data_IF_825418119124
#
_entry.id   IF_825418119124
#
_cell.length_a   1.000
_cell.length_b   1.000
_cell.length_c   1.000
_cell.angle_alpha   90.00
_cell.angle_beta   90.00
_cell.angle_gamma   90.00
#
_symmetry.space_group_name_H-M   'P 1'
#
loop_
_entity.id
_entity.type
_entity.pdbx_description
1 polymer ?
#
# COMPACT_ATOMS: atom_id res chain seq x y z
N UNK A 1 -9.96 -25.35 -14.86
CA UNK A 1 -11.10 -24.83 -14.59
C UNK A 1 -10.96 -23.38 -14.62
N UNK A 2 -11.18 -22.58 -15.42
CA UNK A 2 -11.14 -21.08 -14.95
C UNK A 2 -11.47 -20.38 -14.36
N UNK A 3 -10.91 -20.55 -12.66
CA UNK A 3 -11.35 -19.55 -12.24
C UNK A 3 -12.02 -18.64 -12.12
N UNK A 4 -13.05 -18.12 -12.09
CA UNK A 4 -13.88 -16.88 -12.57
C UNK A 4 -12.78 -15.79 -11.45
N UNK A 5 -12.38 -14.88 -12.75
CA UNK A 5 -11.44 -14.19 -11.60
C UNK A 5 -11.93 -12.68 -11.50
N UNK A 6 -12.52 -12.69 -10.32
CA UNK A 6 -13.62 -11.72 -9.49
C UNK A 6 -12.75 -10.31 -9.13
N UNK A 7 -11.77 -10.58 -8.93
CA UNK A 7 -10.47 -9.15 -8.58
C UNK A 7 -9.92 -8.58 -9.03
N UNK A 8 -9.69 -7.22 -8.97
CA UNK A 8 -8.26 -6.37 -9.58
C UNK A 8 -8.18 -6.26 -8.12
N UNK A 9 -6.21 -6.10 -8.70
CA UNK A 9 -5.53 -5.67 -7.44
C UNK A 9 -4.81 -4.14 -8.25
N UNK A 10 -5.18 -3.67 -7.04
CA UNK A 10 -4.54 -2.17 -7.37
C UNK A 10 -3.35 -1.48 -6.45
N UNK A 11 -2.42 -0.89 -7.11
CA UNK A 11 -1.34 -0.31 -6.34
C UNK A 11 -1.05 0.94 -7.13
N UNK A 12 0.04 1.69 -6.43
CA UNK A 12 0.66 2.76 -6.63
C UNK A 12 1.62 2.95 -6.13
N UNK A 13 2.78 3.85 -6.75
CA UNK A 13 3.84 4.58 -6.35
C UNK A 13 4.57 5.62 -7.05
N UNK A 14 4.98 6.62 -6.73
CA UNK A 14 6.43 7.56 -7.23
C UNK A 14 7.35 6.61 -7.76
N UNK A 15 8.02 7.54 -8.64
CA UNK A 15 9.09 7.25 -9.20
C UNK A 15 10.49 6.40 -7.83
N UNK A 16 10.21 6.47 -6.95
CA UNK A 16 11.00 5.93 -5.85
C UNK A 16 10.16 4.59 -5.29
N UNK A 17 9.21 4.13 -5.83
CA UNK A 17 8.16 2.84 -5.24
C UNK A 17 7.86 2.10 -6.87
N UNK A 18 8.80 2.58 -8.06
CA UNK A 18 8.28 1.90 -9.00
C UNK A 18 8.91 0.70 -9.05
N UNK A 19 10.60 0.16 -8.55
CA UNK A 19 10.96 -0.98 -8.20
C UNK A 19 9.94 -2.11 -6.96
N UNK A 20 9.32 -1.14 -6.51
CA UNK A 20 8.50 -2.11 -5.56
C UNK A 20 7.06 -2.47 -5.81
N UNK A 21 6.60 -1.75 -6.69
CA UNK A 21 5.53 -2.10 -7.60
C UNK A 21 5.74 -3.05 -8.47
N UNK A 22 6.72 -3.20 -9.23
CA UNK A 22 7.15 -4.21 -10.05
C UNK A 22 7.10 -5.54 -9.30
N UNK A 23 8.12 -5.66 -8.28
CA UNK A 23 8.31 -7.04 -7.34
C UNK A 23 6.96 -7.30 -7.10
N UNK A 24 5.84 -6.10 -6.67
CA UNK A 24 4.64 -6.58 -6.26
C UNK A 24 4.06 -7.58 -7.26
N UNK A 25 4.34 -6.98 -8.66
CA UNK A 25 3.40 -7.16 -9.55
C UNK A 25 3.99 -8.36 -9.72
N UNK A 26 5.25 -8.83 -9.83
CA UNK A 26 6.60 -10.15 -10.31
C UNK A 26 5.77 -11.34 -9.35
N UNK A 27 5.71 -10.87 -7.99
CA UNK A 27 5.37 -11.75 -7.04
C UNK A 27 3.67 -12.00 -7.14
N UNK A 28 2.77 -11.48 -7.67
CA UNK A 28 1.32 -11.71 -8.25
C UNK A 28 1.55 -13.31 -9.35
N UNK A 29 2.40 -12.72 -10.00
CA UNK A 29 2.58 -13.34 -11.54
C UNK A 29 3.68 -14.86 -11.67
N UNK A 30 4.45 -14.64 -10.26
CA UNK A 30 5.40 -15.83 -10.09
C UNK A 30 4.42 -17.06 -9.25
N UNK A 31 3.81 -16.49 -8.71
CA UNK A 31 2.65 -17.30 -7.82
C UNK A 31 1.34 -17.84 -8.58
N UNK A 32 1.58 -17.83 -9.98
CA UNK A 32 1.05 -18.15 -10.76
C UNK A 32 -0.74 -17.34 -10.43
N UNK A 33 -0.80 -16.27 -10.09
CA UNK A 33 -2.23 -15.60 -10.22
C UNK A 33 -2.57 -14.64 -11.52
N UNK A 34 -3.52 -14.97 -11.98
CA UNK A 34 -3.65 -13.95 -12.91
C UNK A 34 -4.73 -12.97 -13.02
N UNK A 35 -4.72 -12.20 -11.73
CA UNK A 35 -5.48 -10.91 -11.22
C UNK A 35 -5.19 -9.95 -12.32
N UNK A 36 -6.16 -8.87 -12.58
CA UNK A 36 -5.87 -8.32 -13.48
C UNK A 36 -5.15 -7.10 -12.44
N UNK A 37 -4.16 -6.20 -12.85
CA UNK A 37 -3.71 -5.16 -11.83
C UNK A 37 -3.52 -3.90 -12.34
N UNK A 38 -4.08 -2.84 -11.43
CA UNK A 38 -4.34 -2.10 -11.84
C UNK A 38 -2.86 -1.22 -10.76
N UNK A 39 -2.18 -0.13 -12.10
CA UNK A 39 -1.01 0.66 -10.91
C UNK A 39 -1.02 2.01 -11.21
N UNK A 40 -1.26 2.59 -10.49
CA UNK A 40 -0.90 4.44 -10.33
C UNK A 40 0.53 4.72 -10.77
N UNK A 41 1.37 5.25 -11.53
CA UNK A 41 2.52 5.46 -11.71
C UNK A 41 2.79 7.04 -11.81
N UNK A 42 3.34 7.45 -11.15
CA UNK A 42 3.20 8.91 -10.68
C UNK A 42 4.99 9.41 -11.28
N UNK A 43 5.34 10.05 -12.23
CA UNK A 43 6.29 10.13 -12.53
C UNK A 43 7.51 9.15 -12.52
N UNK A 44 6.86 8.25 -13.44
CA UNK A 44 7.89 6.70 -13.36
C UNK A 44 8.52 6.89 -14.79
N UNK A 45 9.64 6.12 -14.62
CA UNK A 45 10.88 6.42 -16.02
C UNK A 45 10.17 5.21 -17.05
N UNK A 46 9.65 6.24 -18.66
CA UNK A 46 9.14 4.57 -19.33
C UNK A 46 9.35 3.25 -19.67
N UNK A 47 11.04 2.90 -19.47
CA UNK A 47 11.46 1.54 -19.11
C UNK A 47 10.76 0.75 -17.89
N UNK A 48 10.47 1.79 -16.89
CA UNK A 48 9.94 0.76 -15.70
C UNK A 48 8.55 0.88 -15.97
N UNK A 49 7.80 1.50 -16.90
CA UNK A 49 6.05 1.35 -16.99
C UNK A 49 6.29 0.34 -18.16
N UNK A 50 7.36 0.34 -18.82
CA UNK A 50 7.54 -1.29 -20.03
C UNK A 50 7.48 -2.45 -19.19
N UNK A 51 8.29 -2.72 -18.29
CA UNK A 51 8.73 -3.99 -17.63
C UNK A 51 7.74 -4.36 -16.85
N UNK A 52 6.76 -3.32 -16.56
CA UNK A 52 5.46 -3.81 -15.59
C UNK A 52 4.75 -4.30 -16.46
N UNK A 53 4.32 -3.72 -17.40
CA UNK A 53 3.33 -4.38 -18.51
C UNK A 53 3.97 -5.41 -19.28
N UNK A 54 4.82 -5.66 -19.54
CA UNK A 54 5.65 -6.94 -19.60
C UNK A 54 5.51 -8.16 -19.42
N UNK A 55 4.68 -7.65 -17.71
CA UNK A 55 4.28 -8.99 -16.85
C UNK A 55 3.29 -9.69 -16.95
N UNK A 56 1.69 -8.94 -18.11
CA UNK A 56 1.18 -9.35 -18.90
C UNK A 56 -0.24 -9.00 -17.81
N UNK A 57 -1.37 -8.33 -18.34
CA UNK A 57 -2.57 -8.41 -17.66
C UNK A 57 -2.41 -7.17 -16.29
N UNK A 58 -1.53 -5.88 -16.97
CA UNK A 58 -1.41 -4.96 -16.36
C UNK A 58 -1.83 -3.83 -17.14
N UNK A 59 -2.73 -3.05 -16.09
CA UNK A 59 -3.03 -1.85 -16.83
C UNK A 59 -2.14 -0.39 -15.69
N UNK A 60 -1.85 0.41 -16.90
CA UNK A 60 -0.74 1.77 -16.22
C UNK A 60 -1.60 2.67 -16.62
N UNK A 61 -2.27 2.88 -15.08
CA UNK A 61 -2.54 4.77 -14.83
C UNK A 61 -1.98 5.71 -14.58
N UNK A 62 -1.38 6.99 -15.13
CA UNK A 62 -0.56 8.02 -15.35
C UNK A 62 -1.79 9.12 -14.76
N UNK A 63 -0.49 8.98 -13.09
CA UNK A 63 -0.92 10.04 -12.05
C UNK A 63 -0.18 11.30 -12.43
N UNK A 64 -1.05 12.59 -12.05
CA UNK A 64 -0.25 13.70 -12.45
C UNK A 64 0.83 14.00 -11.13
N UNK A 65 1.77 14.61 -11.55
CA UNK A 65 3.01 14.90 -10.55
C UNK A 65 2.41 15.78 -9.38
N UNK A 66 2.48 15.28 -8.46
CA UNK A 66 2.09 16.11 -7.12
C UNK A 66 3.39 15.82 -5.93
N UNK A 67 2.97 16.54 -5.36
CA UNK A 67 4.26 17.02 -4.25
C UNK A 67 3.63 15.85 -2.90
N UNK A 68 2.04 15.85 -2.77
CA UNK A 68 1.39 14.64 -2.00
C UNK A 68 1.82 13.56 -1.81
N UNK A 69 1.62 12.83 -0.73
CA UNK A 69 1.84 11.50 -0.93
C UNK A 69 1.10 10.30 -1.36
N UNK A 70 2.21 9.64 -2.81
CA UNK A 70 0.59 8.62 -3.06
C UNK A 70 -0.52 7.87 -2.82
N UNK A 71 -0.19 7.46 -1.33
CA UNK A 71 -0.90 6.81 -0.67
C UNK A 71 -2.57 8.03 -0.66
N UNK A 72 -2.43 8.81 -0.30
CA UNK A 72 -3.79 9.87 -0.75
C UNK A 72 -4.37 9.76 -2.01
N UNK A 73 -3.81 8.63 -2.85
CA UNK A 73 -4.40 8.65 -4.38
C UNK A 73 -5.41 7.03 -3.89
N UNK A 74 -5.15 6.48 -3.02
CA UNK A 74 -5.50 4.68 -3.03
C UNK A 74 -7.47 5.07 -2.93
N UNK A 75 -8.53 5.98 -2.50
CA UNK A 75 -9.82 5.53 -3.00
C UNK A 75 -10.02 5.88 -4.16
N UNK A 76 -9.36 6.79 -5.23
CA UNK A 76 -9.40 7.09 -6.40
C UNK A 76 -9.50 5.96 -7.23
N UNK A 77 -8.16 5.55 -7.04
CA UNK A 77 -7.72 4.25 -7.77
C UNK A 77 -8.37 2.93 -7.92
N UNK A 78 -8.85 2.83 -6.41
CA UNK A 78 -9.74 1.09 -6.50
C UNK A 78 -10.86 1.70 -6.50
N UNK A 79 -11.50 3.36 -6.93
CA UNK A 79 -12.72 2.97 -7.57
C UNK A 79 -12.82 3.74 -9.33
N UNK A 80 -11.83 3.29 -9.61
CA UNK A 80 -11.68 4.43 -11.25
C UNK A 80 -11.81 3.38 -12.19
N UNK A 81 -12.33 3.36 -13.38
CA UNK A 81 -13.11 2.94 -14.09
C UNK A 81 -12.03 1.68 -14.55
N UNK A 82 -10.95 1.42 -14.40
CA UNK A 82 -10.11 0.18 -14.74
C UNK A 82 -10.64 -1.00 -14.28
N UNK A 83 -10.94 -0.79 -13.02
CA UNK A 83 -11.29 -1.63 -12.02
C UNK A 83 -12.97 -2.53 -12.61
N UNK A 84 -13.09 -3.35 -13.27
CA UNK A 84 -13.84 -4.44 -13.95
C UNK A 84 -14.22 -5.52 -13.54
N UNK A 85 -13.80 -5.28 -11.97
CA UNK A 85 -14.19 -6.94 -11.44
C UNK A 85 -15.03 -6.99 -10.55
N UNK A 86 -16.09 -7.55 -9.68
CA UNK A 86 -16.57 -7.62 -8.67
C UNK A 86 -16.10 -7.05 -7.27
N UNK A 87 -15.02 -7.37 -6.89
CA UNK A 87 -13.77 -7.32 -6.20
C UNK A 87 -12.68 -6.37 -6.16
N UNK A 88 -12.40 -5.40 -5.54
CA UNK A 88 -11.01 -4.50 -5.51
C UNK A 88 -10.15 -4.99 -4.47
N UNK A 89 -8.80 -5.27 -4.47
CA UNK A 89 -7.75 -5.40 -3.57
C UNK A 89 -6.86 -4.03 -3.37
N UNK A 90 -6.53 -3.21 -2.71
CA UNK A 90 -5.46 -2.47 -2.86
C UNK A 90 -4.69 -3.08 -2.15
N UNK A 91 -2.70 -2.94 -2.73
CA UNK A 91 -1.67 -3.64 -1.74
C UNK A 91 -0.65 -2.91 -2.09
N UNK A 92 0.03 -2.08 -0.95
CA UNK A 92 1.10 -1.70 -0.99
C UNK A 92 2.29 -1.67 -1.86
N UNK A 93 2.74 -1.16 -2.43
CA UNK A 93 3.74 -1.35 -3.47
C UNK A 93 5.17 -1.41 -3.15
N UNK A 94 5.26 -1.97 -1.53
CA UNK A 94 6.48 -2.17 -0.69
C UNK A 94 5.91 -3.05 -0.16
N UNK A 95 5.22 -3.91 -0.56
CA UNK A 95 5.00 -5.60 -0.44
C UNK A 95 4.91 -6.85 -1.74
N UNK A 96 4.99 -7.36 -1.13
CA UNK A 96 5.07 -9.05 -1.97
C UNK A 96 4.19 -10.32 -1.52
N UNK A 97 3.42 -10.47 -2.84
CA UNK A 97 2.33 -11.91 -2.40
C UNK A 97 3.56 -13.21 -2.12
N UNK A 98 3.55 -13.81 -0.94
CA UNK A 98 4.34 -14.83 -1.01
C UNK A 98 3.61 -16.24 -1.36
N UNK A 99 2.69 -16.56 -2.11
CA UNK A 99 2.20 -17.48 -2.45
C UNK A 99 0.56 -17.25 -2.99
N UNK A 100 0.31 -18.06 -4.05
CA UNK A 100 -1.29 -17.97 -3.97
C UNK A 100 -2.16 -17.94 -3.45
N UNK A 101 -2.75 -16.70 -2.88
CA UNK A 101 -3.77 -15.63 -2.32
C UNK A 101 -5.09 -15.04 -2.78
N UNK A 102 -5.24 -16.09 -4.10
CA UNK A 102 -6.49 -15.53 -5.05
C UNK A 102 -7.55 -15.85 -3.74
N UNK A 103 -7.68 -16.31 -3.37
CA UNK A 103 -9.10 -16.48 -2.41
C UNK A 103 -9.30 -16.19 -1.78
N UNK A 104 -8.00 -14.97 -1.34
CA UNK A 104 -8.28 -13.90 0.15
C UNK A 104 -8.73 -12.53 -0.31
N UNK A 105 -8.79 -12.08 -1.77
CA UNK A 105 -8.95 -11.66 -2.51
C UNK A 105 -10.69 -11.10 -2.72
N UNK A 106 -11.45 -11.97 -2.22
CA UNK A 106 -12.60 -11.65 -2.19
C UNK A 106 -12.81 -11.80 -0.50
N UNK A 107 -13.70 -10.68 -0.48
CA UNK A 107 -14.61 -10.61 1.05
C UNK A 107 -15.42 -11.75 1.20
N UNK A 108 -15.61 -12.33 2.12
CA UNK A 108 -16.99 -13.10 2.42
C UNK A 108 -18.29 -12.78 2.50
N UNK A 109 -18.58 -11.54 2.63
CA UNK A 109 -19.37 -10.77 2.81
C UNK A 109 -19.11 -9.36 1.99
N UNK A 110 -19.86 -9.01 0.87
CA UNK A 110 -20.11 -7.85 0.38
C UNK A 110 -20.10 -6.75 0.59
N UNK A 111 -21.26 -6.82 1.82
CA UNK A 111 -21.25 -5.41 3.17
C UNK A 111 -20.10 -5.36 3.97
N UNK A 112 -18.66 -5.55 3.49
CA UNK A 112 -17.32 -5.79 4.35
C UNK A 112 -16.69 -5.09 3.49
N UNK A 113 -15.51 -4.48 4.16
CA UNK A 113 -14.38 -4.07 4.30
C UNK A 113 -13.73 -4.72 4.90
N UNK A 114 -12.35 -5.55 4.18
CA UNK A 114 -11.41 -6.21 4.72
C UNK A 114 -10.20 -4.95 4.97
N UNK A 115 -9.99 -5.44 5.84
CA UNK A 115 -8.46 -4.25 6.31
C UNK A 115 -8.08 -4.44 7.84
N UNK A 116 -6.65 -4.64 8.31
CA UNK A 116 -6.35 -4.72 9.62
C UNK A 116 -6.47 -3.53 10.57
N UNK A 117 -7.04 -3.81 11.42
CA UNK A 117 -7.00 -3.06 12.61
C UNK A 117 -6.05 -2.77 13.51
N UNK A 118 -5.73 -1.60 14.09
CA UNK A 118 -4.13 -1.31 14.45
C UNK A 118 -4.02 -1.71 16.07
N UNK A 119 -3.20 -2.99 16.47
CA UNK A 119 -2.93 -3.27 17.50
C UNK A 119 -1.67 -3.56 17.84
N UNK A 120 -0.67 -3.03 19.09
CA UNK A 120 -2.01 -1.36 19.70
C UNK A 120 -2.89 -0.26 19.04
N UNK A 121 -3.40 0.68 19.64
CA UNK A 121 -4.05 1.61 18.86
C UNK A 121 -2.57 2.68 18.82
N UNK A 122 -2.96 3.32 17.92
CA UNK A 122 -1.96 4.60 17.57
C UNK A 122 -1.76 5.39 18.86
N UNK A 123 -0.62 6.06 19.30
CA UNK A 123 -0.56 6.52 20.25
C UNK A 123 -1.53 8.27 20.35
N UNK A 124 -1.18 8.92 19.00
CA UNK A 124 -2.10 9.86 18.39
C UNK A 124 -3.35 9.66 18.72
N UNK A 125 -3.80 8.79 18.38
CA UNK A 125 -5.49 8.54 18.92
C UNK A 125 -5.91 8.62 20.05
N UNK A 126 -6.44 10.20 20.35
CA UNK A 126 -6.61 10.30 21.61
C UNK A 126 -8.54 10.26 22.00
N UNK A 127 -9.06 10.35 22.78
CA UNK A 127 -10.45 10.48 22.97
C UNK A 127 -10.69 12.04 21.89
N UNK A 128 -9.70 13.27 21.98
CA UNK A 128 -9.68 14.17 21.36
C UNK A 128 -9.72 14.12 19.89
N UNK A 129 -8.95 13.60 19.49
CA UNK A 129 -8.71 13.36 18.07
C UNK A 129 -9.87 12.29 17.43
N UNK A 130 -10.53 11.42 18.32
CA UNK A 130 -12.09 10.80 18.03
C UNK A 130 -12.68 11.98 18.15
N UNK A 131 -13.14 13.20 18.47
CA UNK A 131 -14.21 13.33 18.69
C UNK A 131 -13.92 14.54 17.79
N UNK A 132 -12.88 15.22 16.79
CA UNK A 132 -12.45 16.19 15.74
C UNK A 132 -12.56 15.06 14.23
N UNK A 133 -12.35 14.22 14.81
CA UNK A 133 -12.94 12.73 13.71
C UNK A 133 -14.02 12.71 12.98
N UNK A 134 -15.22 12.49 14.29
CA UNK A 134 -16.51 12.40 14.19
C UNK A 134 -16.67 13.94 13.98
N UNK A 135 -16.47 15.19 14.02
CA UNK A 135 -17.26 16.38 13.81
C UNK A 135 -16.92 16.11 12.33
N UNK A 136 -15.62 16.26 11.73
CA UNK A 136 -15.14 16.29 10.19
C UNK A 136 -15.93 15.31 9.39
N UNK A 137 -16.65 14.08 10.07
CA UNK A 137 -17.54 13.28 9.43
C UNK A 137 -19.44 13.94 9.07
N UNK A 138 -19.37 13.98 10.23
CA UNK A 138 -20.58 14.64 10.21
C UNK A 138 -20.45 15.99 9.39
N UNK A 139 -19.80 16.78 9.16
CA UNK A 139 -19.62 17.74 7.76
C UNK A 139 -19.27 17.49 6.64
N UNK A 140 -18.79 16.23 6.67
CA UNK A 140 -18.87 15.14 5.15
C UNK A 140 -20.23 15.16 4.79
N UNK A 141 -20.48 14.37 5.62
CA UNK A 141 -21.66 13.24 5.52
C UNK A 141 -23.16 13.68 6.25
N UNK A 142 -23.11 14.97 6.35
CA UNK A 142 -24.53 15.25 7.12
C UNK A 142 -24.89 14.76 8.50
N UNK A 143 -24.26 14.15 8.88
CA UNK A 143 -24.12 12.79 10.11
C UNK A 143 -22.76 12.16 10.38
N UNK A 144 -23.23 11.81 12.07
CA UNK A 144 -21.89 11.07 12.24
C UNK A 144 -22.70 10.12 13.40
N UNK A 145 -22.29 8.42 13.77
CA UNK A 145 -22.55 7.82 14.75
C UNK A 145 -21.95 8.95 15.93
N UNK A 146 -22.61 8.04 16.90
CA UNK A 146 -22.22 8.91 18.53
C UNK A 146 -21.17 8.18 19.02
N UNK A 147 -20.67 7.45 18.76
CA UNK A 147 -19.66 6.58 19.32
C UNK A 147 -18.80 5.90 17.88
N UNK A 148 -17.73 5.61 18.23
CA UNK A 148 -16.49 4.73 17.20
C UNK A 148 -17.11 3.24 17.59
N UNK A 149 -17.48 3.34 15.94
CA UNK A 149 -17.59 1.73 15.54
C UNK A 149 -16.30 0.93 15.95
N UNK A 150 -15.51 1.33 15.51
CA UNK A 150 -13.88 0.78 16.02
C UNK A 150 -13.63 0.89 17.59
N UNK A 151 -14.45 1.27 18.15
CA UNK A 151 -13.93 1.64 19.56
C UNK A 151 -12.32 2.82 19.85
N UNK A 152 -11.80 2.14 20.31
CA UNK A 152 -10.32 3.12 21.05
C UNK A 152 -9.27 2.64 19.67
N UNK A 153 -9.59 2.45 18.50
CA UNK A 153 -8.43 2.02 17.39
C UNK A 153 -9.15 2.33 15.86
N UNK A 154 -8.19 2.21 15.48
CA UNK A 154 -8.20 2.44 13.97
C UNK A 154 -8.06 1.51 12.98
N UNK A 155 -7.43 1.90 11.50
CA UNK A 155 -7.32 0.21 10.54
C UNK A 155 -5.38 0.97 10.32
N UNK A 156 -5.08 -0.28 9.57
CA UNK A 156 -3.79 -0.20 9.01
C UNK A 156 -3.94 -0.75 7.45
N UNK A 157 -3.56 0.29 6.62
CA UNK A 157 -4.07 -0.21 5.68
C UNK A 157 -2.94 -0.20 3.89
N UNK A 158 -2.26 -1.08 4.63
CA UNK A 158 -1.22 -1.69 3.03
C UNK A 158 -2.03 -3.05 2.43
N UNK A 159 -3.15 -3.42 3.12
CA UNK A 159 -3.89 -4.54 2.08
C UNK A 159 -5.40 -4.37 2.46
N UNK A 160 -6.06 -3.93 1.77
CA UNK A 160 -7.61 -3.86 1.85
C UNK A 160 -8.14 -4.34 0.41
N UNK A 161 -9.29 -5.53 0.96
CA UNK A 161 -10.30 -6.42 -0.03
C UNK A 161 -11.43 -5.05 0.19
N UNK A 162 -12.39 -4.66 -0.61
CA UNK A 162 -13.67 -4.51 -0.40
C UNK A 162 -14.47 -4.68 -1.95
N UNK A 163 -15.51 -4.93 -2.06
CA UNK A 163 -16.59 -4.99 -2.88
C UNK A 163 -16.82 -3.98 -4.01
N UNK A 164 -17.23 -3.79 -5.25
CA UNK A 164 -17.07 -2.51 -6.08
C UNK A 164 -18.37 -1.77 -5.50
N UNK A 165 -19.23 -2.12 -5.06
CA UNK A 165 -20.85 -1.55 -4.56
C UNK A 165 -20.26 -0.41 -3.67
N UNK A 166 -19.41 -0.56 -2.86
CA UNK A 166 -19.05 0.64 -2.19
C UNK A 166 -17.77 1.57 -2.43
N UNK A 167 -18.24 1.37 -3.87
CA UNK A 167 -17.59 3.25 -5.31
C UNK A 167 -18.08 4.21 -4.43
N UNK A 168 -19.50 4.34 -4.21
CA UNK A 168 -19.66 5.58 -3.29
C UNK A 168 -19.14 6.07 -2.07
N UNK A 169 -18.74 5.08 -1.31
CA UNK A 169 -17.85 5.08 0.14
C UNK A 169 -16.48 5.51 -0.33
N UNK A 170 -15.78 5.22 -1.43
CA UNK A 170 -14.68 5.75 -1.92
C UNK A 170 -14.22 6.79 -2.22
N UNK A 171 -15.52 7.31 -2.87
CA UNK A 171 -15.95 8.63 -3.22
C UNK A 171 -15.88 9.37 -2.09
N UNK A 172 -16.60 9.13 -0.83
CA UNK A 172 -16.53 10.00 0.29
C UNK A 172 -14.61 9.83 0.98
N UNK A 173 -14.43 8.53 1.11
CA UNK A 173 -12.97 8.76 1.38
C UNK A 173 -12.09 9.78 0.72
N UNK A 174 -12.10 9.80 -0.82
CA UNK A 174 -11.52 10.56 -1.61
C UNK A 174 -11.95 12.12 -1.25
N UNK A 175 -12.80 12.53 -0.98
CA UNK A 175 -13.42 14.09 -1.12
C UNK A 175 -12.75 14.12 0.57
N UNK A 176 -12.66 13.61 1.43
CA UNK A 176 -12.23 13.57 2.98
C UNK A 176 -11.07 13.88 2.35
N UNK A 177 -10.29 12.69 2.30
CA UNK A 177 -9.20 13.05 2.13
C UNK A 177 -8.28 14.70 1.13
N UNK A 178 -9.18 14.84 0.01
CA UNK A 178 -8.66 16.05 -0.08
C UNK A 178 -9.02 17.50 0.48
N UNK A 179 -9.91 16.99 1.52
CA UNK A 179 -10.64 18.33 2.10
C UNK A 179 -9.58 18.24 2.83
N UNK A 180 -8.73 17.44 4.12
CA UNK A 180 -8.19 17.59 5.28
C UNK A 180 -7.17 17.30 5.15
N UNK A 181 -6.14 16.49 3.88
CA UNK A 181 -4.70 16.63 3.53
C UNK A 181 -4.12 17.06 2.83
N UNK A 182 -3.31 18.50 3.44
CA UNK A 182 -2.86 19.50 2.40
C UNK A 182 -2.02 18.82 0.52
N UNK A 183 -2.20 19.73 0.27
CA UNK A 183 -1.78 19.30 -1.19
C UNK A 183 -0.34 19.04 -1.12
N UNK A 184 0.83 19.48 -0.28
CA UNK A 184 1.98 19.29 0.22
C UNK A 184 2.54 18.59 1.09
N UNK A 185 1.43 17.58 1.63
CA UNK A 185 1.89 16.39 2.56
C UNK A 185 2.65 15.60 1.72
N UNK A 186 3.57 15.51 1.94
CA UNK A 186 4.64 14.74 1.13
C UNK A 186 5.05 12.70 1.94
N UNK A 187 4.72 12.90 3.05
CA UNK A 187 4.64 11.99 4.47
C UNK A 187 3.84 11.14 4.78
N UNK A 188 3.63 10.11 4.54
CA UNK A 188 2.44 9.30 5.24
C UNK A 188 2.28 9.64 6.64
N UNK A 189 3.58 10.25 7.53
CA UNK A 189 3.28 10.43 9.08
C UNK A 189 2.83 11.85 9.18
N UNK A 190 1.83 12.54 10.24
CA UNK A 190 2.11 13.97 10.37
C UNK A 190 1.84 13.91 12.13
N UNK A 191 2.86 13.90 12.36
CA UNK A 191 2.78 14.63 14.13
C UNK A 191 1.95 15.38 14.37
N UNK A 192 1.80 16.33 14.00
CA UNK A 192 0.98 17.31 14.37
C UNK A 192 -0.38 17.09 13.65
N UNK A 193 -0.99 17.34 13.21
CA UNK A 193 -1.95 16.78 12.63
C UNK A 193 -3.35 15.40 13.09
N UNK A 194 -4.40 15.90 13.32
CA UNK A 194 -5.06 14.86 13.81
C UNK A 194 -5.49 13.78 12.90
N UNK A 195 -4.93 14.13 11.75
CA UNK A 195 -5.02 12.79 10.80
C UNK A 195 -3.53 12.50 10.52
N UNK A 196 -2.65 11.96 11.54
CA UNK A 196 -1.39 11.66 11.50
C UNK A 196 -0.81 10.80 10.87
N UNK A 197 -1.80 9.99 10.12
CA UNK A 197 -1.18 8.75 9.35
C UNK A 197 -2.05 9.19 7.61
N UNK A 198 -2.39 10.48 7.34
CA UNK A 198 -2.64 10.94 5.97
C UNK A 198 -3.72 9.80 6.00
N UNK A 199 -3.62 9.25 4.80
CA UNK A 199 -4.70 8.51 4.10
C UNK A 199 -5.79 7.35 5.23
N UNK A 200 -4.93 6.63 5.40
CA UNK A 200 -5.03 5.60 6.88
C UNK A 200 -6.06 6.42 8.03
N UNK A 201 -5.78 7.34 8.48
CA UNK A 201 -6.42 8.17 9.19
C UNK A 201 -7.33 8.78 9.07
N UNK A 202 -7.35 8.90 7.53
CA UNK A 202 -9.43 9.62 6.79
C UNK A 202 -9.73 8.47 6.81
N UNK A 203 -9.23 7.16 6.20
CA UNK A 203 -9.91 6.11 6.50
C UNK A 203 -10.63 5.41 7.47
N UNK A 204 -9.54 5.44 8.27
CA UNK A 204 -9.99 5.53 10.27
C UNK A 204 -10.86 6.24 10.27
N UNK A 205 -11.57 7.18 9.97
CA UNK A 205 -12.27 8.15 10.68
C UNK A 205 -13.75 7.94 10.17
N UNK A 206 -13.61 7.52 8.76
CA UNK A 206 -15.00 7.15 8.14
C UNK A 206 -15.18 5.86 8.58
N UNK A 207 -14.29 4.66 8.86
CA UNK A 207 -14.84 3.55 9.21
C UNK A 207 -15.39 3.80 10.65
N UNK A 208 -14.96 4.62 11.49
CA UNK A 208 -15.38 4.67 13.20
C UNK A 208 -16.77 5.60 13.00
N UNK A 209 -16.87 6.81 11.81
CA UNK A 209 -17.95 7.08 12.42
C UNK A 209 -19.07 7.57 11.13
N UNK A 210 -18.81 7.41 9.85
CA UNK A 210 -19.81 7.37 8.76
C UNK A 210 -20.73 6.55 8.87
N UNK A 211 -21.91 6.62 9.26
CA UNK A 211 -23.37 5.07 9.11
C UNK A 211 -22.77 4.23 8.18
N UNK A 212 -22.82 4.86 6.85
CA UNK A 212 -22.95 4.76 5.93
C UNK A 212 -21.72 3.75 5.61
N UNK A 213 -20.88 3.53 5.93
CA UNK A 213 -19.51 3.06 5.60
C UNK A 213 -19.57 1.30 5.99
N UNK A 214 -18.86 0.87 4.56
CA UNK A 214 -18.91 -0.94 5.31
C UNK A 214 -18.74 -1.43 6.75
N UNK A 215 -18.79 -2.66 7.13
CA UNK A 215 -18.43 -2.85 8.00
C UNK A 215 -17.11 -3.73 7.96
N UNK A 216 -15.93 -3.23 9.38
CA UNK A 216 -14.91 -3.96 8.99
C UNK A 216 -14.54 -5.17 9.35
N UNK A 217 -14.43 -6.17 8.47
CA UNK A 217 -13.43 -7.32 9.13
C UNK A 217 -12.11 -7.22 8.96
N UNK A 218 -11.36 -8.07 10.15
CA UNK A 218 -10.14 -8.47 10.10
C UNK A 218 -9.55 -9.45 9.04
N UNK A 219 -8.68 -9.28 8.41
CA UNK A 219 -8.07 -10.62 7.33
C UNK A 219 -6.96 -10.63 8.50
N UNK A 220 -6.57 -11.53 9.39
CA UNK A 220 -5.57 -11.91 10.60
C UNK A 220 -4.40 -12.60 9.51
N UNK A 221 -4.65 -12.94 8.23
CA UNK A 221 -3.32 -13.95 7.54
C UNK A 221 -2.59 -12.49 6.34
N UNK A 222 -3.16 -11.31 6.61
CA UNK A 222 -3.16 -10.07 5.68
C UNK A 222 -2.06 -9.31 6.80
N UNK A 223 -1.54 -10.04 7.72
CA UNK A 223 -0.57 -9.12 8.68
C UNK A 223 0.54 -9.45 8.57
N UNK A 224 1.81 -8.23 8.16
CA UNK A 224 3.04 -8.41 7.98
C UNK A 224 3.93 -8.97 8.98
N UNK A 225 3.88 -9.86 9.82
CA UNK A 225 4.50 -10.28 10.02
C UNK A 225 5.74 -12.00 9.66
N UNK A 226 6.84 -11.95 10.08
CA UNK A 226 7.17 -12.90 9.66
C UNK A 226 6.87 -14.09 9.65
N UNK A 227 5.52 -14.51 9.88
CA UNK A 227 5.58 -15.85 9.51
C UNK A 227 5.33 -16.77 8.30
N UNK A 228 6.08 -17.88 8.39
CA UNK A 228 6.11 -18.24 7.17
C UNK A 228 5.07 -18.80 6.06
N UNK A 229 3.89 -18.84 7.01
CA UNK A 229 2.35 -19.50 6.43
C UNK A 229 1.59 -18.03 6.21
N UNK A 230 2.85 -16.67 5.88
CA UNK A 230 1.74 -15.51 5.39
C UNK A 230 1.69 -15.38 3.96
N UNK A 231 0.79 -14.92 3.14
CA UNK A 231 0.59 -14.47 1.79
C UNK A 231 1.05 -13.40 1.24
N UNK A 232 1.71 -12.55 2.62
CA UNK A 232 1.74 -11.12 1.77
C UNK A 232 2.55 -10.21 3.00
N UNK A 233 3.87 -10.27 2.35
CA UNK A 233 5.03 -9.63 3.30
C UNK A 233 4.97 -8.12 3.15
N UNK A 234 4.88 -7.12 4.22
CA UNK A 234 4.90 -5.57 3.76
C UNK A 234 6.39 -4.94 4.41
N UNK A 235 6.87 -4.13 3.75
CA UNK A 235 8.12 -3.55 3.85
C UNK A 235 8.00 -2.23 4.67
N UNK A 236 7.31 -1.97 5.53
CA UNK A 236 6.84 -0.36 6.31
C UNK A 236 8.05 0.45 6.00
N UNK A 237 8.89 -0.17 6.52
CA UNK A 237 10.29 0.78 7.44
C UNK A 237 10.96 1.10 6.17
N UNK A 238 11.43 2.23 5.92
CA UNK A 238 12.84 3.08 5.09
C UNK A 238 13.88 2.82 5.78
N UNK A 239 15.32 2.77 4.90
CA UNK A 239 15.12 2.76 3.58
C UNK A 239 14.58 1.46 2.95
N UNK A 240 13.56 1.21 1.96
CA UNK A 240 13.08 0.25 1.15
C UNK A 240 14.26 -0.85 0.86
N UNK A 241 14.12 -2.31 0.15
CA UNK A 241 14.85 -3.20 0.01
C UNK A 241 15.63 -2.88 -1.29
N UNK A 242 15.11 -2.43 -2.30
CA UNK A 242 15.72 -1.89 -3.67
C UNK A 242 16.42 -0.46 -3.31
N UNK A 243 16.52 0.11 -2.05
CA UNK A 243 16.92 1.63 -2.26
C UNK A 243 18.53 0.52 -1.00
N UNK A 244 18.17 0.09 -0.16
CA UNK A 244 19.13 -0.83 0.92
C UNK A 244 18.55 -1.16 1.60
N UNK A 245 18.95 -2.42 1.93
CA UNK A 245 18.45 -3.15 3.39
C UNK A 245 18.70 -2.76 4.92
N UNK A 246 18.34 -2.75 5.89
CA UNK A 246 18.09 -2.72 6.55
C UNK A 246 17.46 -3.26 7.87
N UNK A 247 17.88 -3.20 9.43
CA UNK A 247 17.57 -4.38 10.13
C UNK A 247 16.50 -4.93 10.41
N UNK A 248 15.19 -3.98 9.53
CA UNK A 248 14.10 -4.41 9.84
C UNK A 248 13.80 -5.29 8.58
N UNK A 249 14.09 -4.96 7.30
CA UNK A 249 13.66 -5.15 6.18
C UNK A 249 14.30 -6.49 5.73
N UNK A 250 15.85 -6.83 6.39
CA UNK A 250 16.98 -7.74 6.09
C UNK A 250 16.30 -9.36 6.22
N UNK A 251 15.21 -9.55 6.89
CA UNK A 251 14.61 -10.26 7.05
C UNK A 251 13.52 -11.04 6.00
N UNK A 252 13.43 -9.90 5.40
CA UNK A 252 12.44 -10.38 4.22
C UNK A 252 13.43 -11.07 2.59
N UNK A 253 14.55 -10.59 2.99
CA UNK A 253 15.81 -11.04 1.47
C UNK A 253 15.21 -12.46 1.41
N UNK A 254 14.59 -13.32 1.70
CA UNK A 254 14.46 -14.80 1.14
C UNK A 254 13.12 -14.93 0.63
N UNK A 255 12.43 -13.67 0.94
CA UNK A 255 11.11 -13.63 0.07
C UNK A 255 11.01 -12.73 -0.96
N UNK A 256 12.18 -11.74 -0.93
CA UNK A 256 12.07 -11.01 -2.01
C UNK A 256 13.23 -11.67 -2.99
N UNK A 257 13.95 -12.10 -3.02
CA UNK A 257 14.66 -12.44 -3.85
C UNK A 257 14.67 -13.68 -4.83
N UNK A 258 14.14 -14.52 -4.34
CA UNK A 258 12.95 -15.57 -5.23
C UNK A 258 12.20 -14.81 -6.44
N UNK A 259 11.47 -13.27 -6.14
CA UNK A 259 10.75 -12.33 -7.04
C UNK A 259 11.65 -12.34 -8.02
N UNK A 260 13.31 -11.62 -7.32
CA UNK A 260 14.10 -11.01 -8.48
C UNK A 260 14.55 -11.78 -9.36
N UNK A 261 14.63 -13.44 -8.74
CA UNK A 261 15.94 -14.23 -9.85
C UNK A 261 14.26 -14.51 -10.51
N UNK A 262 13.48 -14.70 -10.19
CA UNK A 262 12.03 -15.07 -11.28
C UNK A 262 11.87 -13.98 -12.58
N UNK A 263 12.35 -12.42 -12.23
CA UNK A 263 11.90 -11.55 -13.02
C UNK A 263 13.28 -11.45 -14.05
N UNK A 264 14.13 -12.15 -13.83
CA UNK A 264 15.74 -12.20 -14.32
C UNK A 264 15.23 -13.42 -14.96
N UNK A 265 15.07 -14.65 -15.21
CA UNK A 265 14.46 -15.88 -15.49
C UNK A 265 13.35 -15.48 -16.74
N UNK A 266 12.57 -14.71 -16.49
CA UNK A 266 11.31 -14.16 -17.65
C UNK A 266 12.03 -13.00 -18.34
N UNK A 267 12.81 -12.82 -18.44
CA UNK A 267 14.15 -11.52 -18.80
C UNK A 267 13.06 -10.15 -18.98
N UNK A 268 12.44 -10.18 -17.51
CA UNK A 268 11.78 -8.87 -17.39
C UNK A 268 13.09 -7.70 -17.37
N UNK A 269 13.74 -8.39 -16.44
CA UNK A 269 14.96 -7.13 -16.08
C UNK A 269 16.59 -7.86 -16.38
N UNK A 270 17.74 -7.30 -16.65
CA UNK A 270 18.91 -8.32 -16.26
C UNK A 270 19.60 -7.94 -15.48
N UNK A 271 20.36 -8.87 -15.34
CA UNK A 271 21.14 -8.12 -13.22
C UNK A 271 21.71 -7.36 -13.78
N UNK A 272 22.36 -6.80 -14.67
CA UNK A 272 22.79 -4.96 -14.57
C UNK A 272 21.78 -3.90 -14.39
N UNK A 273 20.18 -4.09 -14.62
CA UNK A 273 19.67 -3.28 -14.25
C UNK A 273 19.16 -3.26 -12.94
N UNK A 274 19.12 -4.49 -12.20
CA UNK A 274 18.93 -4.35 -10.58
C UNK A 274 19.68 -3.39 -10.15
N UNK A 275 19.07 -2.69 -9.02
CA UNK A 275 19.67 -2.25 -7.52
C UNK A 275 20.85 -2.92 -7.19
N UNK A 276 22.02 -2.31 -6.48
CA UNK A 276 22.76 -2.74 -5.98
C UNK A 276 22.66 -3.69 -4.76
N UNK A 277 21.58 -3.11 -3.99
CA UNK A 277 20.55 -3.71 -3.03
C UNK A 277 19.79 -5.22 -3.16
N UNK A 278 19.79 -4.91 -4.37
CA UNK A 278 18.89 -6.70 -5.13
C UNK A 278 20.05 -7.77 -5.82
N UNK A 279 21.13 -7.12 -6.23
CA UNK A 279 22.05 -8.07 -6.82
C UNK A 279 22.97 -9.61 -6.09
N UNK A 280 22.53 -10.34 -6.08
CA UNK A 280 23.02 -11.43 -5.28
C UNK A 280 24.51 -11.20 -4.78
N UNK A 281 25.42 -10.73 -5.72
CA UNK A 281 26.85 -10.29 -5.51
C UNK A 281 27.17 -9.44 -4.55
N UNK A 282 26.14 -8.37 -4.17
CA UNK A 282 26.53 -7.51 -2.91
C UNK A 282 25.68 -7.81 -1.73
N UNK A 283 25.25 -9.14 -1.75
CA UNK A 283 24.61 -9.38 -0.57
C UNK A 283 25.15 -9.63 0.35
N UNK A 284 26.72 -10.05 0.87
CA UNK A 284 27.37 -10.11 1.67
C UNK A 284 27.81 -8.18 2.54
N UNK A 285 28.00 -7.74 1.20
CA UNK A 285 28.25 -6.39 1.88
C UNK A 285 26.61 -5.65 2.40
N UNK A 286 25.47 -5.92 1.59
CA UNK A 286 24.61 -5.40 1.93
C UNK A 286 24.01 -5.53 3.61
N UNK A 287 24.20 -7.04 4.01
CA UNK A 287 24.14 -7.47 5.23
C UNK A 287 25.00 -6.95 5.97
N UNK A 288 26.43 -7.00 5.30
CA UNK A 288 26.85 -6.29 6.50
C UNK A 288 26.66 -4.57 6.93
N UNK A 289 26.56 -3.35 5.99
CA UNK A 289 25.92 -2.73 6.10
C UNK A 289 24.46 -1.95 6.70
N UNK A 290 23.85 -2.94 6.75
CA UNK A 290 21.92 -2.54 6.90
C UNK A 290 21.80 -2.33 8.56
N UNK A 291 22.22 -2.77 9.28
CA UNK A 291 22.64 -2.00 10.24
C UNK A 291 22.78 -0.50 10.47
N UNK A 292 23.80 -0.25 9.84
CA UNK A 292 23.80 1.65 9.83
C UNK A 292 22.95 1.99 8.51
N UNK A 293 22.52 1.64 8.21
CA UNK A 293 21.36 2.15 6.59
C UNK A 293 20.41 2.72 7.43
N UNK A 294 19.99 2.93 8.76
CA UNK A 294 18.88 3.90 9.06
C UNK A 294 19.54 5.54 9.23
N UNK A 295 20.66 5.59 9.48
CA UNK A 295 21.72 6.36 9.87
C UNK A 295 21.78 7.33 8.46
N UNK A 296 22.75 6.56 7.54
CA UNK A 296 22.86 6.80 6.44
C UNK A 296 21.88 7.18 5.59
N UNK A 297 20.21 7.01 5.48
CA UNK A 297 19.13 7.52 4.99
C UNK A 297 18.80 8.68 5.86
N UNK A 298 19.04 8.96 7.41
CA UNK A 298 18.90 9.94 7.79
C UNK A 298 19.96 11.11 7.14
N UNK A 299 20.92 10.87 7.01
CA UNK A 299 21.75 12.10 6.46
C UNK A 299 21.94 12.54 5.37
N UNK A 300 21.27 11.39 4.50
CA UNK A 300 20.78 11.82 2.83
C UNK A 300 19.33 12.29 2.79
N UNK A 301 18.66 12.36 3.66
CA UNK A 301 17.75 12.95 4.10
C UNK A 301 17.56 14.42 4.62
N UNK A 302 19.03 14.66 5.35
CA UNK A 302 19.21 16.31 6.22
C UNK A 302 19.86 16.91 4.72
N UNK A 303 20.50 16.33 4.11
CA UNK A 303 21.60 16.75 3.08
C UNK A 303 20.51 17.60 1.99
N UNK A 304 19.25 16.54 1.72
CA UNK A 304 18.35 17.04 0.68
C UNK A 304 17.73 17.62 0.70
N UNK A 305 17.35 18.35 2.40
CA UNK A 305 16.71 19.66 3.47
C UNK A 305 17.35 20.94 3.03
N UNK A 306 18.64 21.28 2.99
CA UNK A 306 19.73 22.20 3.03
C UNK A 306 20.37 22.38 1.59
N UNK A 307 20.10 21.27 0.63
CA UNK A 307 20.34 21.90 -0.77
C UNK A 307 19.44 21.84 -1.64
N UNK A 308 18.08 22.06 -1.25
CA UNK A 308 16.97 22.46 -2.05
C UNK A 308 17.07 23.71 -1.25
#
# INVERSE_FOLDING_TARGET
MDNDIRTTIVTAGNNAFAWGALLLVASIRMNGMKHPVVVGAMDWAPEMKQRVLALGGVTIRELPSSRQCVACQKPMLMGCDEVKTDWVCWADADAVFVGDCSEWLIGDDPDEIVVRKCSPPPPLLTPETLEAWKKDVAQLCGKALPESRLGDTTVNNPFIVIHRKWRPFLERWQTQTERVIAPDVTTPWQKTSIYFQTDESVLGSLLCFDPDAPKVTEHYKANGSVDKNRYFAHFAYNPKPWQMWNPYSIKWHDVIMPVVDWLISEKIVTPSDLPLSLRRGWWPVCRACAWTAPWVWRAIRFKRRIFR
#
